data_IF_390840836015
#
_entry.id   IF_390840836015
#
_cell.length_a   1.000
_cell.length_b   1.000
_cell.length_c   1.000
_cell.angle_alpha   90.00
_cell.angle_beta   90.00
_cell.angle_gamma   90.00
#
_symmetry.space_group_name_H-M   'P 1'
#
loop_
_entity.id
_entity.type
_entity.pdbx_description
1 polymer ?
#
# COMPACT_ATOMS: atom_id res chain seq x y z
N UNK A 1 35.48 4.05 51.42
CA UNK A 1 34.90 5.15 51.44
C UNK A 1 34.33 6.23 49.80
N UNK A 2 33.34 5.91 49.83
CA UNK A 2 32.94 6.52 48.57
C UNK A 2 32.16 7.92 48.44
N UNK A 3 32.83 8.26 48.26
CA UNK A 3 32.27 10.56 48.41
C UNK A 3 30.93 10.45 48.41
N UNK A 4 29.81 11.10 49.64
CA UNK A 4 29.27 11.27 49.66
C UNK A 4 28.75 12.57 48.58
N UNK A 5 29.62 13.49 47.80
CA UNK A 5 29.24 14.05 46.63
C UNK A 5 29.09 13.07 45.31
N UNK A 6 29.38 11.78 45.09
CA UNK A 6 29.34 11.41 44.06
C UNK A 6 27.58 10.38 43.70
N UNK A 7 27.07 10.18 44.85
CA UNK A 7 25.60 9.88 44.67
C UNK A 7 24.71 10.47 43.96
N UNK A 8 24.59 11.71 44.62
CA UNK A 8 23.67 13.08 43.97
C UNK A 8 23.65 12.93 42.55
N UNK A 9 24.90 13.09 41.81
CA UNK A 9 25.43 13.35 40.49
C UNK A 9 25.24 11.89 39.92
N UNK A 10 25.24 10.59 40.36
CA UNK A 10 24.93 9.88 39.69
C UNK A 10 23.08 9.46 39.99
N UNK A 11 22.58 10.02 40.49
CA UNK A 11 21.16 10.28 40.58
C UNK A 11 20.25 10.68 39.62
N UNK A 12 21.38 12.57 39.05
CA UNK A 12 21.06 13.05 38.22
C UNK A 12 21.15 12.62 36.89
N UNK A 13 22.04 12.63 37.10
CA UNK A 13 22.42 11.63 35.54
C UNK A 13 21.96 10.48 35.10
N UNK A 14 20.82 9.78 36.26
CA UNK A 14 20.05 8.45 35.74
C UNK A 14 18.82 8.65 35.36
N UNK A 15 18.46 10.09 36.02
CA UNK A 15 17.05 10.53 36.07
C UNK A 15 17.02 10.98 34.25
N UNK A 16 18.51 11.95 34.16
CA UNK A 16 18.18 12.45 32.84
C UNK A 16 18.20 11.69 31.82
N UNK A 17 19.16 10.37 31.79
CA UNK A 17 19.03 9.08 30.46
C UNK A 17 17.38 8.48 30.63
N UNK A 18 16.99 8.19 31.73
CA UNK A 18 15.87 7.61 32.57
C UNK A 18 14.61 8.26 31.55
N UNK A 19 14.63 9.19 31.81
CA UNK A 19 13.57 10.35 31.95
C UNK A 19 13.36 11.59 30.65
N UNK A 20 14.71 11.80 29.89
CA UNK A 20 14.54 13.06 28.39
C UNK A 20 14.74 11.98 27.85
N UNK A 21 15.74 11.23 27.63
CA UNK A 21 16.00 10.35 26.49
C UNK A 21 14.74 9.52 26.09
N UNK A 22 13.27 9.70 25.98
CA UNK A 22 12.72 8.87 25.66
C UNK A 22 11.68 9.80 25.06
N UNK A 23 11.60 11.10 25.09
CA UNK A 23 11.36 12.34 24.83
C UNK A 23 11.41 12.88 23.77
N UNK A 24 13.14 12.43 22.64
CA UNK A 24 13.25 12.51 21.58
C UNK A 24 13.74 11.08 20.93
N UNK A 25 13.30 10.46 20.93
CA UNK A 25 12.68 8.92 20.52
C UNK A 25 11.29 9.63 19.81
N UNK A 26 12.08 10.33 18.26
CA UNK A 26 10.76 10.39 17.50
C UNK A 26 10.75 8.70 16.69
N UNK A 27 9.27 8.38 16.71
CA UNK A 27 8.95 7.03 16.78
C UNK A 27 8.58 7.18 15.15
N UNK A 28 10.31 7.08 13.90
CA UNK A 28 10.03 7.38 12.90
C UNK A 28 9.16 6.27 12.49
N UNK A 29 8.90 5.22 12.62
CA UNK A 29 8.13 3.94 12.12
C UNK A 29 6.37 4.36 12.27
N UNK A 30 5.86 5.19 13.79
CA UNK A 30 4.95 6.05 13.07
C UNK A 30 4.70 7.02 12.31
N UNK A 31 5.38 7.81 12.42
CA UNK A 31 5.45 8.99 10.65
C UNK A 31 5.59 7.95 9.51
N UNK A 32 5.94 7.03 9.06
CA UNK A 32 6.12 5.71 7.88
C UNK A 32 4.90 5.17 7.70
N UNK A 33 4.19 5.06 9.22
CA UNK A 33 3.01 4.06 9.41
C UNK A 33 1.73 5.36 8.33
N UNK A 34 1.80 6.65 9.02
CA UNK A 34 1.03 7.60 8.78
C UNK A 34 0.84 7.77 7.35
N UNK A 35 2.06 8.27 6.31
CA UNK A 35 2.49 8.37 5.24
C UNK A 35 1.62 7.18 4.83
N UNK A 36 1.75 5.71 4.82
CA UNK A 36 1.16 5.00 4.14
C UNK A 36 -0.43 4.68 4.18
N UNK A 37 -0.87 4.86 5.40
CA UNK A 37 -2.45 5.42 5.54
C UNK A 37 -3.36 5.88 5.04
N UNK A 38 -2.59 7.00 5.21
CA UNK A 38 -2.78 8.67 4.13
C UNK A 38 -2.83 8.28 2.38
N UNK A 39 -2.22 7.20 1.85
CA UNK A 39 -2.17 6.28 0.59
C UNK A 39 -3.00 5.46 0.11
N UNK A 40 -4.05 5.12 1.26
CA UNK A 40 -4.86 3.55 1.59
C UNK A 40 -5.73 4.04 1.64
N UNK A 41 -5.89 5.40 1.86
CA UNK A 41 -7.52 6.28 1.95
C UNK A 41 -7.28 7.54 0.46
N UNK A 42 -6.45 6.69 -0.21
CA UNK A 42 -6.87 7.52 -1.97
C UNK A 42 -7.10 6.42 -2.67
N UNK A 43 -7.43 5.15 -2.78
CA UNK A 43 -7.41 4.64 -3.80
C UNK A 43 -9.05 3.86 -4.16
N UNK A 44 -9.41 3.88 -5.10
CA UNK A 44 -10.81 3.80 -5.41
C UNK A 44 -11.79 2.77 -4.70
N UNK A 45 -13.11 2.98 -4.82
CA UNK A 45 -13.90 1.86 -4.27
C UNK A 45 -13.47 0.12 -5.28
N UNK A 46 -13.08 -0.66 -4.29
CA UNK A 46 -12.53 -1.92 -4.08
C UNK A 46 -11.12 -2.20 -4.80
N UNK A 47 -9.91 -1.03 -4.51
CA UNK A 47 -8.71 -0.94 -4.58
C UNK A 47 -8.66 -1.17 -3.34
N UNK A 48 -6.92 -1.56 -3.36
CA UNK A 48 -6.20 -1.72 -1.96
C UNK A 48 -5.00 -0.74 -2.55
N UNK A 49 -4.22 -0.05 -1.84
CA UNK A 49 -2.88 0.36 -1.82
C UNK A 49 -1.94 -0.89 -1.78
N UNK A 50 -1.27 -1.19 -2.19
CA UNK A 50 -0.16 -1.87 -2.32
C UNK A 50 1.55 -1.44 -2.50
N UNK A 51 2.09 -1.54 -1.34
CA UNK A 51 3.88 -1.21 -1.89
C UNK A 51 4.48 -1.77 -2.90
N UNK A 52 3.86 -3.78 -3.08
CA UNK A 52 4.82 -4.20 -3.99
C UNK A 52 3.31 -4.29 -4.57
N UNK A 53 3.04 -3.64 -5.71
CA UNK A 53 1.42 -3.95 -6.53
C UNK A 53 2.37 -4.98 -7.62
N UNK A 54 1.29 -6.09 -7.71
CA UNK A 54 1.86 -6.77 -9.11
C UNK A 54 1.78 -5.98 -10.30
N UNK A 55 2.55 -6.39 -11.51
CA UNK A 55 2.63 -5.87 -12.67
C UNK A 55 1.12 -5.91 -13.59
N UNK A 56 0.94 -7.36 -13.52
CA UNK A 56 -0.37 -7.57 -14.07
C UNK A 56 -1.37 -7.86 -13.07
N UNK A 57 -2.46 -7.13 -13.63
CA UNK A 57 -3.47 -7.26 -12.64
C UNK A 57 -5.02 -7.77 -13.48
N UNK A 58 -5.80 -8.58 -12.61
CA UNK A 58 -7.05 -9.15 -13.50
C UNK A 58 -8.25 -8.44 -14.09
N UNK A 59 -8.37 -8.70 -15.16
CA UNK A 59 -9.17 -7.56 -15.84
C UNK A 59 -10.66 -8.64 -16.33
N UNK A 60 -12.03 -7.60 -16.80
CA UNK A 60 -12.77 -8.43 -17.12
C UNK A 60 -12.61 -9.25 -18.13
N UNK A 61 -12.02 -9.63 -19.13
CA UNK A 61 -12.21 -10.43 -20.53
C UNK A 61 -10.96 -11.27 -19.96
N UNK A 62 -9.65 -10.97 -19.28
CA UNK A 62 -8.80 -11.64 -18.54
C UNK A 62 -8.84 -11.69 -17.12
N UNK A 63 -9.41 -13.20 -16.16
CA UNK A 63 -9.49 -13.04 -15.37
C UNK A 63 -8.37 -13.70 -14.09
N UNK A 64 -7.78 -14.50 -14.96
CA UNK A 64 -6.47 -15.09 -14.39
C UNK A 64 -5.35 -14.57 -15.41
N UNK A 65 -4.47 -13.81 -15.63
CA UNK A 65 -3.75 -13.60 -16.09
C UNK A 65 -2.19 -14.05 -15.21
N UNK A 66 -1.45 -14.30 -16.36
CA UNK A 66 -0.19 -14.75 -16.01
C UNK A 66 0.39 -13.49 -15.53
N UNK A 67 0.28 -13.95 -13.85
CA UNK A 67 0.98 -12.78 -13.22
C UNK A 67 2.60 -13.27 -12.41
N UNK A 68 3.81 -12.17 -12.48
CA UNK A 68 4.81 -12.24 -12.15
C UNK A 68 5.24 -11.96 -10.57
N UNK A 69 5.83 -12.68 -10.38
CA UNK A 69 6.79 -12.77 -8.71
C UNK A 69 7.01 -11.53 -8.70
N UNK A 70 7.47 -10.57 -9.59
CA UNK A 70 8.02 -9.64 -9.65
C UNK A 70 7.42 -8.38 -8.83
N UNK A 71 7.86 -7.76 -7.73
CA UNK A 71 7.85 -6.32 -7.28
C UNK A 71 7.30 -5.59 -7.90
N UNK A 72 6.41 -5.39 -8.56
CA UNK A 72 6.19 -3.35 -9.14
C UNK A 72 6.68 -2.48 -8.47
N UNK A 73 5.93 -1.12 -9.03
CA UNK A 73 5.21 0.13 -8.33
C UNK A 73 4.76 -0.13 -7.19
N UNK A 74 4.68 1.03 -6.05
CA UNK A 74 3.47 1.16 -5.04
C UNK A 74 2.28 1.41 -6.27
N UNK A 75 1.52 1.15 -5.84
CA UNK A 75 0.07 1.80 -6.55
C UNK A 75 -1.31 1.21 -5.88
N UNK A 76 -2.52 1.36 -6.40
CA UNK A 76 -3.70 1.09 -6.10
C UNK A 76 -3.74 -0.10 -6.78
N UNK A 77 -4.77 -1.18 -6.30
CA UNK A 77 -4.80 -2.27 -7.07
C UNK A 77 -6.12 -3.31 -6.63
N UNK A 78 -6.50 -3.56 -7.66
CA UNK A 78 -7.96 -4.44 -7.54
C UNK A 78 -7.39 -4.80 -5.95
N UNK A 79 -8.96 -4.97 -5.44
CA UNK A 79 -8.89 -6.34 -4.19
C UNK A 79 -8.91 -7.53 -4.85
N UNK A 80 -8.61 -8.84 -4.19
CA UNK A 80 -8.44 -9.77 -4.67
C UNK A 80 -10.40 -10.07 -4.65
N UNK A 81 -10.44 -11.15 -5.96
CA UNK A 81 -11.69 -11.27 -6.63
C UNK A 81 -12.42 -9.99 -6.85
N UNK A 82 -11.72 -9.40 -7.41
CA UNK A 82 -12.52 -8.19 -7.91
C UNK A 82 -11.55 -7.90 -9.55
N UNK A 83 -11.96 -7.50 -10.07
CA UNK A 83 -11.27 -7.55 -12.12
C UNK A 83 -11.27 -5.66 -12.47
N UNK A 84 -10.60 -5.22 -12.98
CA UNK A 84 -10.62 -3.96 -13.78
C UNK A 84 -11.51 -4.06 -14.73
N UNK A 85 -12.25 -3.32 -14.85
CA UNK A 85 -13.13 -2.98 -16.07
C UNK A 85 -12.50 -1.75 -17.31
N UNK A 86 -13.35 -1.33 -18.27
CA UNK A 86 -13.00 -0.63 -19.20
C UNK A 86 -12.93 0.76 -18.63
N UNK A 87 -13.80 1.27 -17.51
CA UNK A 87 -13.88 2.20 -16.78
C UNK A 87 -12.72 2.48 -16.05
N UNK A 88 -11.74 1.84 -15.86
CA UNK A 88 -10.79 1.74 -14.78
C UNK A 88 -11.14 1.28 -13.32
N UNK A 89 -12.42 0.47 -13.05
CA UNK A 89 -13.25 0.36 -12.09
C UNK A 89 -12.65 -0.92 -12.05
N UNK A 90 -12.59 -1.39 -10.37
CA UNK A 90 -12.34 -2.51 -9.87
C UNK A 90 -14.02 -3.14 -9.59
N UNK A 91 -14.93 -4.44 -10.28
CA UNK A 91 -15.48 -4.31 -10.19
C UNK A 91 -15.91 -5.72 -9.66
N UNK A 92 -16.41 -6.44 -9.16
CA UNK A 92 -16.85 -8.34 -9.10
C UNK A 92 -17.00 -8.82 -10.16
N UNK A 93 -16.85 -10.22 -10.11
CA UNK A 93 -16.99 -10.77 -11.47
C UNK A 93 -18.58 -10.76 -12.35
N UNK A 94 -19.50 -10.40 -11.34
CA UNK A 94 -20.98 -10.45 -11.93
C UNK A 94 -21.32 -8.53 -12.57
N UNK A 95 -20.36 -7.58 -12.65
CA UNK A 95 -20.86 -6.65 -12.65
C UNK A 95 -19.74 -6.51 -13.97
N UNK A 96 -18.72 -7.28 -14.16
CA UNK A 96 -18.24 -7.61 -15.51
C UNK A 96 -18.98 -7.45 -16.95
N UNK A 97 -19.03 -6.99 -17.59
CA UNK A 97 -19.87 -6.79 -19.12
C UNK A 97 -19.44 -8.14 -19.79
N UNK A 98 -20.67 -8.65 -20.49
CA UNK A 98 -20.48 -9.78 -21.16
C UNK A 98 -19.39 -9.80 -21.91
N UNK A 99 -19.55 -11.01 -22.27
CA UNK A 99 -17.83 -11.79 -23.46
C UNK A 99 -18.39 -10.94 -24.87
N UNK A 100 -19.77 -10.98 -25.08
CA UNK A 100 -20.31 -10.16 -26.20
C UNK A 100 -19.51 -8.60 -26.51
N UNK A 101 -19.78 -7.75 -25.50
CA UNK A 101 -19.14 -6.69 -25.12
C UNK A 101 -17.39 -6.79 -25.21
N UNK A 102 -17.04 -7.40 -23.99
CA UNK A 102 -15.58 -7.65 -24.38
C UNK A 102 -14.87 -7.95 -25.49
N UNK A 103 -15.35 -8.57 -26.50
CA UNK A 103 -15.09 -9.13 -27.51
C UNK A 103 -14.83 -7.76 -28.70
N UNK A 104 -15.48 -6.78 -28.67
CA UNK A 104 -16.05 -5.43 -29.13
C UNK A 104 -14.66 -4.40 -28.78
N UNK A 105 -14.46 -4.46 -27.30
CA UNK A 105 -13.93 -3.98 -27.10
C UNK A 105 -12.47 -4.21 -27.40
N UNK A 106 -11.93 -5.68 -27.30
CA UNK A 106 -10.59 -5.59 -27.82
C UNK A 106 -10.80 -5.60 -29.00
N UNK A 107 -11.36 -5.76 -29.91
CA UNK A 107 -11.47 -4.64 -30.72
C UNK A 107 -11.04 -3.71 -31.69
N UNK A 108 -11.90 -3.09 -30.37
CA UNK A 108 -12.00 -1.46 -30.29
C UNK A 108 -10.46 -0.91 -30.03
N UNK A 109 -9.84 -1.63 -28.55
CA UNK A 109 -8.52 -1.31 -28.26
C UNK A 109 -7.23 -1.22 -29.13
N UNK A 110 -7.40 -2.91 -29.95
CA UNK A 110 -6.51 -2.91 -31.03
C UNK A 110 -6.49 -2.01 -32.23
N UNK A 111 -7.80 -1.49 -32.16
CA UNK A 111 -7.89 -0.54 -33.52
C UNK A 111 -7.39 0.97 -33.16
N UNK A 112 -7.42 1.15 -31.97
CA UNK A 112 -6.85 2.93 -31.66
C UNK A 112 -5.20 3.07 -31.32
N UNK A 113 -4.99 1.55 -31.18
CA UNK A 113 -3.60 1.28 -31.26
C UNK A 113 -2.80 1.00 -32.40
N UNK A 114 -3.24 0.90 -33.21
CA UNK A 114 -2.53 0.99 -35.06
C UNK A 114 -2.85 1.83 -35.71
#
# INVERSE_FOLDING_TARGET
MFSQTLFPLLMVLTFATVFVTPLINIDIEKWLRDQNSKFENNCQNNEVWRECAKNTEPTCPNQNPMVDNNCGQPRCQCKDGHFRDLNNKCVSKKNCPDDTANRVWTYLLNRDNN
#
